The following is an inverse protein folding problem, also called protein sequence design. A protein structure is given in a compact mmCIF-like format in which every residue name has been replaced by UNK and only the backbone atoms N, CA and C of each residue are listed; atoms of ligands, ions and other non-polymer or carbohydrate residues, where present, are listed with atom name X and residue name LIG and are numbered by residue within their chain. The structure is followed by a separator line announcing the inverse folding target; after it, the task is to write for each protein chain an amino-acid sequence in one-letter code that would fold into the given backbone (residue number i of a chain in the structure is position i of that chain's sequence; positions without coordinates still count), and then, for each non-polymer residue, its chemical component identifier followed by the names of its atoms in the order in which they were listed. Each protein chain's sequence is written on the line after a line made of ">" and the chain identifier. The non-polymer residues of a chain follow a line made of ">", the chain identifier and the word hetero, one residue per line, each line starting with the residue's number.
data_IF_674578249996
#
_entry.id   IF_674578249996
#
_cell.length_a   1.000
_cell.length_b   1.000
_cell.length_c   1.000
_cell.angle_alpha   90.00
_cell.angle_beta   90.00
_cell.angle_gamma   90.00
#
_symmetry.space_group_name_H-M   'P 1'
#
loop_
_entity.id
_entity.type
_entity.pdbx_description
1 polymer ?
#
# COMPACT_ATOMS: atom_id res chain seq x y z
N UNK A 1 -6.37 1.81 6.50
CA UNK A 1 -5.65 2.62 5.26
C UNK A 1 -4.56 1.48 4.77
N UNK A 2 -4.21 1.28 3.87
CA UNK A 2 -2.89 0.20 3.55
C UNK A 2 -2.20 0.88 2.42
N UNK A 3 -2.65 1.05 1.16
CA UNK A 3 -1.85 1.94 0.14
C UNK A 3 -2.61 3.02 0.14
N UNK A 4 -1.58 4.22 -0.24
CA UNK A 4 -1.87 5.25 -0.46
C UNK A 4 -0.80 5.93 -1.61
N UNK A 5 -1.54 6.79 -2.45
CA UNK A 5 -0.96 7.87 -3.40
C UNK A 5 -0.93 8.69 -2.72
N UNK A 6 0.54 9.54 -2.96
CA UNK A 6 0.94 10.71 -2.74
C UNK A 6 0.77 11.61 -3.87
N UNK A 7 0.39 12.70 -4.15
CA UNK A 7 1.08 13.58 -5.20
C UNK A 7 1.70 14.91 -5.01
N UNK A 8 2.91 14.59 -5.26
CA UNK A 8 3.83 16.34 -5.14
C UNK A 8 3.94 16.37 -5.65
N UNK A 9 4.34 18.14 -6.05
CA UNK A 9 5.40 18.84 -7.11
C UNK A 9 6.21 19.73 -6.09
N UNK A 10 7.41 19.51 -6.80
CA UNK A 10 8.81 20.12 -6.07
C UNK A 10 8.46 19.76 -4.57
N UNK A 11 8.35 20.93 -3.53
CA UNK A 11 8.47 20.60 -2.10
C UNK A 11 7.19 20.42 -1.61
N UNK A 12 5.83 20.53 -2.52
CA UNK A 12 4.33 20.41 -1.74
C UNK A 12 3.85 19.23 -2.16
N UNK A 13 2.82 18.77 -0.92
CA UNK A 13 2.20 17.62 -0.78
C UNK A 13 1.03 18.27 -2.06
N UNK A 14 0.63 18.07 -2.68
CA UNK A 14 -0.93 18.35 -3.46
C UNK A 14 -2.36 17.33 -3.22
N UNK A 15 -2.18 15.81 -3.08
CA UNK A 15 -3.37 15.68 -2.64
C UNK A 15 -2.76 13.88 -2.23
N UNK A 16 -3.68 13.40 -1.22
CA UNK A 16 -3.59 12.12 -0.49
C UNK A 16 -4.44 11.05 -1.00
N UNK A 17 -4.16 10.27 -2.50
CA UNK A 17 -5.56 9.10 -2.47
C UNK A 17 -5.22 8.01 -1.97
N UNK A 18 -6.30 8.20 -0.98
CA UNK A 18 -6.68 7.02 -0.31
C UNK A 18 -8.18 5.83 -0.92
N UNK A 19 -8.28 5.96 -1.80
CA UNK A 19 -9.25 5.02 -1.90
C UNK A 19 -9.05 4.16 -3.39
N UNK A 20 -7.95 4.44 -4.61
CA UNK A 20 -7.82 4.11 -5.45
C UNK A 20 -6.39 4.44 -6.46
N UNK A 21 -5.31 4.53 -5.24
CA UNK A 21 -3.80 5.12 -5.70
C UNK A 21 -3.70 3.73 -6.80
N UNK A 22 -3.32 4.87 -8.11
CA UNK A 22 -3.37 3.76 -9.23
C UNK A 22 -1.76 3.99 -9.30
N UNK A 23 -1.52 4.08 -11.08
CA UNK A 23 -0.05 3.98 -11.94
C UNK A 23 0.53 2.98 -11.73
N UNK A 24 0.55 1.99 -10.78
CA UNK A 24 1.60 0.54 -10.80
C UNK A 24 1.95 0.26 -11.85
N UNK A 25 0.92 0.01 -12.89
CA UNK A 25 1.61 -0.81 -14.21
C UNK A 25 2.42 0.34 -14.77
N UNK A 26 2.22 1.51 -15.16
CA UNK A 26 2.85 2.59 -15.45
C UNK A 26 3.90 2.97 -15.09
N UNK A 27 4.29 2.74 -13.90
CA UNK A 27 5.57 2.83 -12.57
C UNK A 27 6.44 1.51 -13.24
N UNK A 28 5.40 0.39 -13.12
CA UNK A 28 6.75 -0.84 -13.53
C UNK A 28 7.33 -1.09 -14.60
N UNK A 29 6.64 -0.45 -15.95
CA UNK A 29 6.95 -0.27 -17.25
C UNK A 29 8.07 1.10 -17.29
N UNK A 30 8.30 2.34 -16.55
CA UNK A 30 9.25 3.16 -16.02
C UNK A 30 10.18 2.37 -15.48
N UNK A 31 10.07 2.05 -14.32
CA UNK A 31 11.60 1.05 -13.58
C UNK A 31 11.53 0.04 -13.51
N UNK A 32 11.09 -0.61 -14.50
CA UNK A 32 11.49 -1.79 -15.25
C UNK A 32 11.39 -3.05 -13.45
N UNK A 33 10.64 -2.53 -12.88
CA UNK A 33 9.96 -3.20 -11.64
C UNK A 33 8.53 -3.43 -11.23
N UNK A 34 8.65 -4.55 -10.90
CA UNK A 34 7.09 -5.17 -10.80
C UNK A 34 6.84 -4.24 -9.07
N UNK A 35 6.04 -3.50 -9.03
CA UNK A 35 5.48 -3.03 -8.04
C UNK A 35 4.58 -3.44 -7.41
N UNK A 36 3.80 -4.17 -8.32
CA UNK A 36 2.42 -5.14 -7.63
C UNK A 36 2.42 -6.17 -7.57
N UNK A 37 4.02 -7.01 -7.57
CA UNK A 37 3.83 -8.20 -6.25
C UNK A 37 4.30 -7.52 -5.17
N UNK A 38 5.00 -6.24 -4.80
CA UNK A 38 5.48 -6.18 -3.78
C UNK A 38 4.01 -6.08 -2.55
N UNK A 39 3.01 -5.70 -3.06
CA UNK A 39 1.52 -5.04 -3.10
C UNK A 39 1.03 -5.88 -2.48
N UNK A 40 1.36 -7.25 -3.29
CA UNK A 40 0.56 -8.70 -2.82
C UNK A 40 1.11 -9.34 -1.67
N UNK A 41 2.49 -9.14 -1.84
CA UNK A 41 3.08 -9.80 -0.82
C UNK A 41 2.52 -8.78 0.79
N UNK A 42 2.72 -7.86 0.73
CA UNK A 42 2.11 -7.03 1.71
C UNK A 42 1.10 -7.06 2.64
N UNK A 43 -0.01 -7.52 1.51
CA UNK A 43 -1.61 -8.00 2.06
C UNK A 43 -1.71 -9.33 2.53
N UNK A 44 -0.66 -10.42 1.31
CA UNK A 44 -0.10 -11.32 2.52
C UNK A 44 0.33 -11.76 3.45
N UNK A 45 1.28 -10.89 3.89
CA UNK A 45 1.51 -10.51 5.54
C UNK A 45 1.03 -10.06 6.80
N UNK A 46 -0.02 -8.80 6.03
CA UNK A 46 -1.41 -8.35 6.84
C UNK A 46 -1.90 -10.16 7.16
N UNK A 47 -2.13 -10.32 5.83
CA UNK A 47 -3.52 -11.70 5.99
C UNK A 47 -2.78 -12.69 7.31
N UNK A 48 -2.00 -12.75 7.16
CA UNK A 48 -1.23 -14.15 8.05
C UNK A 48 -0.73 -13.54 9.08
N UNK A 49 -0.55 -12.03 9.84
CA UNK A 49 -0.86 -11.65 10.70
C UNK A 49 -2.73 -11.46 11.35
N UNK A 50 -3.12 -11.12 10.51
CA UNK A 50 -4.84 -11.18 11.33
C UNK A 50 -4.98 -12.60 11.58
N UNK A 51 -4.85 -13.57 10.93
CA UNK A 51 -4.40 -15.44 11.21
C UNK A 51 -4.31 -15.56 12.65
N UNK A 52 -2.80 -15.14 12.62
CA UNK A 52 -2.18 -14.99 14.21
C UNK A 52 -2.67 -14.74 14.96
N UNK A 53 -3.07 -13.35 15.39
CA UNK A 53 -3.85 -12.28 16.49
C UNK A 53 -5.38 -12.44 16.23
N UNK A 54 -5.74 -12.88 15.21
CA UNK A 54 -7.52 -12.70 15.36
C UNK A 54 -8.08 -11.70 15.38
N UNK A 55 -8.72 -11.03 16.05
CA UNK A 55 -9.65 -10.00 16.48
C UNK A 55 -9.35 -8.87 17.29
N UNK A 56 -7.60 -9.81 18.26
CA UNK A 56 -6.89 -8.53 19.30
C UNK A 56 -6.61 -7.51 18.45
N UNK A 57 -5.75 -7.43 17.37
CA UNK A 57 -5.52 -6.82 16.29
C UNK A 57 -6.37 -5.91 15.75
N UNK A 58 -6.57 -4.21 15.82
CA UNK A 58 -7.73 -3.73 14.53
C UNK A 58 -6.83 -3.76 13.79
N UNK A 59 -7.59 -3.54 12.39
CA UNK A 59 -7.45 -3.37 11.23
C UNK A 59 -6.59 -2.03 10.89
N UNK A 60 -6.94 -1.23 11.42
CA UNK A 60 -5.94 -0.09 12.09
C UNK A 60 -4.22 -0.30 11.77
N UNK A 61 -3.91 -0.70 12.62
CA UNK A 61 -2.73 -1.44 13.16
C UNK A 61 -2.07 -2.62 12.25
N UNK A 62 -3.25 -3.34 12.07
CA UNK A 62 -2.42 -4.20 10.67
C UNK A 62 -2.07 -3.48 8.91
N UNK A 63 -2.39 -2.71 9.16
CA UNK A 63 -2.52 -1.93 8.41
C UNK A 63 -1.21 -0.94 7.72
N UNK A 64 -0.46 -1.03 9.14
CA UNK A 64 1.13 0.06 9.13
C UNK A 64 2.08 -1.21 9.89
N UNK A 65 1.43 -2.83 9.54
CA UNK A 65 2.91 -3.52 9.67
C UNK A 65 2.98 -4.34 8.59
#
# INVERSE_FOLDING_TARGET
>A
MFLVGLDIVGDKLLEINVFTPGGLARLAEMYKTDFAARVIVALEEKATLRRAYGKTMPNSRLATL
#
